data_IF_711347156389
#
_entry.id   IF_711347156389
#
_cell.length_a   1.000
_cell.length_b   1.000
_cell.length_c   1.000
_cell.angle_alpha   90.00
_cell.angle_beta   90.00
_cell.angle_gamma   90.00
#
_symmetry.space_group_name_H-M   'P 1'
#
loop_
_entity.id
_entity.type
_entity.pdbx_description
1 polymer ?
#
# COMPACT_ATOMS: atom_id res chain seq x y z
N UNK A 1 -9.17 -4.87 26.79
CA UNK A 1 -8.99 -5.96 26.16
C UNK A 1 -8.24 -6.02 25.35
N UNK A 2 -8.79 -5.04 24.26
CA UNK A 2 -8.03 -3.75 23.22
C UNK A 2 -6.78 -3.37 22.94
N UNK A 3 -6.77 -2.45 24.02
CA UNK A 3 -5.53 -1.82 24.46
C UNK A 3 -4.54 -2.73 24.33
N UNK A 4 -4.13 -3.45 24.61
CA UNK A 4 -3.31 -5.03 25.09
C UNK A 4 -2.93 -5.26 23.65
N UNK A 5 -3.53 -5.66 22.92
CA UNK A 5 -3.46 -5.84 21.73
C UNK A 5 -2.98 -5.17 20.49
N UNK A 6 -3.55 -3.84 20.93
CA UNK A 6 -3.16 -3.18 19.78
C UNK A 6 -1.33 -2.74 20.45
N UNK A 7 -0.87 -2.83 21.48
CA UNK A 7 0.30 -2.48 22.13
C UNK A 7 1.45 -3.68 22.06
N UNK A 8 0.78 -5.03 21.68
CA UNK A 8 1.21 -6.07 21.16
C UNK A 8 1.87 -6.21 20.29
N UNK A 9 0.86 -5.72 19.32
CA UNK A 9 0.75 -5.47 17.58
C UNK A 9 1.89 -5.08 17.44
N UNK A 10 2.17 -3.20 18.10
CA UNK A 10 2.84 -2.11 17.44
C UNK A 10 4.17 -2.65 18.42
N UNK A 11 4.70 -2.96 19.37
CA UNK A 11 5.82 -4.00 19.89
C UNK A 11 6.48 -4.91 19.09
N UNK A 12 5.46 -5.48 18.08
CA UNK A 12 5.81 -6.70 17.40
C UNK A 12 6.57 -5.92 15.91
N UNK A 13 5.69 -4.99 15.40
CA UNK A 13 6.15 -4.01 14.48
C UNK A 13 7.37 -3.64 14.89
N UNK A 14 7.42 -2.52 15.68
CA UNK A 14 8.66 -1.83 16.23
C UNK A 14 10.37 -2.99 16.38
N UNK A 15 9.86 -4.36 16.74
CA UNK A 15 10.90 -5.32 16.52
C UNK A 15 11.37 -4.95 15.31
N UNK A 16 10.28 -5.93 14.31
CA UNK A 16 10.76 -6.34 12.67
C UNK A 16 11.82 -5.38 12.17
N UNK A 17 12.31 -6.25 11.18
CA UNK A 17 13.51 -6.01 10.60
C UNK A 17 13.01 -4.99 9.10
N UNK A 18 13.85 -3.97 8.85
CA UNK A 18 13.62 -3.04 8.00
C UNK A 18 12.76 -1.60 8.36
N UNK A 19 12.13 -0.88 7.32
CA UNK A 19 11.38 0.17 7.87
C UNK A 19 9.89 -0.17 7.87
N UNK A 20 9.10 0.36 8.42
CA UNK A 20 7.78 0.12 8.82
C UNK A 20 6.93 1.66 9.25
N UNK A 21 5.72 1.58 9.05
CA UNK A 21 5.08 2.74 10.04
C UNK A 21 5.02 2.97 11.35
N UNK A 22 4.75 1.96 11.68
CA UNK A 22 4.99 2.02 13.66
C UNK A 22 5.86 2.73 14.06
N UNK A 23 7.01 2.01 13.03
CA UNK A 23 8.71 2.90 13.46
C UNK A 23 9.26 4.40 12.99
N UNK A 24 8.04 4.59 11.62
CA UNK A 24 8.06 5.96 11.07
C UNK A 24 7.21 7.04 12.12
N UNK A 25 5.77 6.62 12.51
CA UNK A 25 4.99 7.30 13.21
C UNK A 25 5.43 7.25 14.98
N UNK A 26 6.65 6.12 15.59
CA UNK A 26 6.88 6.51 16.14
C UNK A 26 7.86 7.69 17.02
N UNK A 27 8.56 7.94 15.66
CA UNK A 27 9.69 9.14 15.41
C UNK A 27 9.23 10.45 15.08
N UNK A 28 8.34 10.52 14.77
CA UNK A 28 7.08 11.90 14.42
C UNK A 28 7.17 12.17 16.35
N UNK A 29 6.65 13.79 15.21
CA UNK A 29 6.86 14.98 16.52
C UNK A 29 5.34 14.91 17.53
N UNK A 30 4.54 13.83 16.69
CA UNK A 30 3.18 13.97 16.68
C UNK A 30 3.24 12.85 18.56
N UNK A 31 4.14 11.87 18.06
CA UNK A 31 3.90 10.69 18.91
C UNK A 31 4.39 11.10 19.86
N UNK A 32 5.81 12.08 20.37
CA UNK A 32 5.88 12.84 21.42
C UNK A 32 5.24 13.54 22.38
N UNK A 33 4.36 13.32 21.99
CA UNK A 33 2.94 14.20 22.81
C UNK A 33 1.33 13.04 23.36
N UNK A 34 2.08 11.70 22.38
CA UNK A 34 1.14 11.15 22.91
C UNK A 34 1.48 9.74 23.79
N UNK A 35 0.53 9.00 24.40
CA UNK A 35 0.93 8.00 25.21
C UNK A 35 0.99 7.10 24.64
N UNK A 36 1.79 5.66 24.42
CA UNK A 36 1.61 4.72 23.92
C UNK A 36 1.00 3.78 23.87
N UNK A 37 -0.33 3.89 24.74
CA UNK A 37 -1.56 3.44 24.08
C UNK A 37 -2.34 4.70 23.08
N UNK A 38 -2.38 5.64 23.48
CA UNK A 38 -3.18 6.43 21.76
C UNK A 38 -2.24 6.16 20.60
N UNK A 39 -0.75 6.37 20.50
CA UNK A 39 0.09 6.05 19.35
C UNK A 39 0.31 4.48 18.70
N UNK A 40 -0.43 3.62 19.80
CA UNK A 40 -0.80 1.87 19.46
C UNK A 40 -2.59 2.07 18.44
N UNK A 41 -3.28 2.91 19.07
CA UNK A 41 -4.51 3.31 19.00
C UNK A 41 -4.25 3.83 17.38
N UNK A 42 -3.93 4.90 17.27
CA UNK A 42 -3.82 5.62 15.79
C UNK A 42 -3.02 5.06 14.64
N UNK A 43 -1.75 4.05 15.54
CA UNK A 43 -1.47 3.27 14.35
C UNK A 43 -2.36 2.48 13.79
N UNK A 44 -3.18 1.62 14.63
CA UNK A 44 -4.14 0.75 14.04
C UNK A 44 -4.76 1.51 12.82
N UNK A 45 -5.57 2.76 13.64
CA UNK A 45 -6.58 3.52 12.50
C UNK A 45 -5.90 3.62 10.92
N UNK A 46 -4.67 4.01 11.50
CA UNK A 46 -4.18 4.49 9.94
C UNK A 46 -4.10 2.66 9.54
N UNK A 47 -3.49 1.48 9.39
CA UNK A 47 -3.96 0.62 8.94
C UNK A 47 -4.87 -0.12 8.30
N UNK A 48 -5.80 0.06 9.32
CA UNK A 48 -7.59 -0.12 8.91
C UNK A 48 -7.93 0.33 7.89
N UNK A 49 -7.56 1.54 7.99
CA UNK A 49 -8.38 2.42 6.43
C UNK A 49 -8.15 2.23 5.70
N UNK A 50 -6.04 1.98 5.37
CA UNK A 50 -5.43 1.81 4.25
C UNK A 50 -5.72 0.70 3.69
N UNK A 51 -6.09 -0.57 4.42
CA UNK A 51 -6.78 -1.96 4.06
C UNK A 51 -8.42 -2.05 3.66
N UNK A 52 -9.06 -1.19 4.01
CA UNK A 52 -10.44 -1.31 3.64
C UNK A 52 -10.63 -0.68 2.40
N UNK A 53 -9.98 0.58 2.14
CA UNK A 53 -9.81 1.16 0.65
C UNK A 53 -9.26 0.45 -0.52
N UNK A 54 -8.12 -0.11 0.38
CA UNK A 54 -6.91 -0.80 -1.03
C UNK A 54 -7.93 -2.16 -1.65
N UNK A 55 -8.70 -2.67 -0.45
CA UNK A 55 -9.58 -4.26 -0.48
C UNK A 55 -10.55 -3.86 -1.40
N UNK A 56 -11.22 -2.70 -1.41
CA UNK A 56 -12.81 -2.57 -2.30
C UNK A 56 -11.77 -2.09 -3.37
N UNK A 57 -10.97 -1.47 -3.45
CA UNK A 57 -10.11 -0.95 -5.18
C UNK A 57 -9.73 -2.18 -5.88
N UNK A 58 -9.27 -3.22 -5.29
CA UNK A 58 -9.06 -4.50 -5.54
C UNK A 58 -10.04 -5.01 -6.08
N UNK A 59 -11.77 -5.32 -5.34
CA UNK A 59 -12.89 -5.75 -5.74
C UNK A 59 -13.10 -5.54 -7.00
N UNK A 60 -13.20 -4.31 -7.14
CA UNK A 60 -13.27 -2.73 -8.45
C UNK A 60 -12.33 -3.89 -9.75
N UNK A 61 -11.07 -3.39 -9.31
CA UNK A 61 -10.12 -4.33 -10.28
C UNK A 61 -10.49 -5.33 -10.80
N UNK A 62 -10.74 -6.12 -9.90
CA UNK A 62 -10.90 -7.86 -10.63
C UNK A 62 -12.39 -7.60 -11.34
N UNK A 63 -13.43 -6.91 -10.68
CA UNK A 63 -14.87 -6.70 -11.35
C UNK A 63 -14.53 -6.20 -12.77
N UNK A 64 -13.91 -5.08 -13.21
CA UNK A 64 -13.39 -4.51 -13.82
C UNK A 64 -13.06 -5.17 -15.09
N UNK A 65 -11.56 -6.52 -14.81
CA UNK A 65 -11.20 -7.17 -15.59
C UNK A 65 -11.89 -8.43 -16.12
N UNK A 66 -13.16 -8.91 -15.26
CA UNK A 66 -13.76 -9.77 -15.65
C UNK A 66 -14.68 -9.12 -16.62
N UNK A 67 -15.27 -7.89 -16.34
CA UNK A 67 -16.09 -7.23 -17.37
C UNK A 67 -15.27 -6.87 -18.80
N UNK A 68 -14.24 -6.34 -18.87
CA UNK A 68 -13.40 -6.04 -20.28
C UNK A 68 -11.96 -6.74 -19.71
N UNK A 69 -11.92 -8.25 -20.20
CA UNK A 69 -10.69 -8.53 -19.92
C UNK A 69 -9.54 -7.67 -21.21
N UNK A 70 -10.03 -7.55 -22.51
CA UNK A 70 -8.86 -6.84 -23.45
C UNK A 70 -8.01 -5.56 -22.71
N UNK A 71 -8.45 -4.73 -22.01
CA UNK A 71 -7.61 -3.77 -21.36
C UNK A 71 -6.48 -4.21 -20.74
N UNK A 72 -6.43 -5.34 -19.93
CA UNK A 72 -5.60 -5.82 -19.35
C UNK A 72 -4.41 -6.55 -19.82
N UNK A 73 -4.82 -7.40 -21.12
CA UNK A 73 -4.19 -7.83 -22.10
C UNK A 73 -3.43 -6.27 -22.63
N UNK A 74 -3.79 -5.25 -22.83
CA UNK A 74 -2.89 -4.11 -23.71
C UNK A 74 -2.42 -3.98 -22.44
N UNK A 75 -2.31 -3.64 -21.55
CA UNK A 75 -1.82 -3.15 -20.32
C UNK A 75 -0.76 -4.09 -19.83
N UNK A 76 -0.59 -4.90 -19.82
CA UNK A 76 0.14 -5.94 -19.81
C UNK A 76 0.84 -5.91 -21.15
N UNK A 77 0.45 -5.93 -22.45
CA UNK A 77 1.82 -5.61 -23.32
C UNK A 77 2.12 -4.56 -23.20
N UNK A 78 2.18 -3.43 -22.96
CA UNK A 78 2.57 -2.29 -22.86
C UNK A 78 3.77 -2.42 -21.56
N UNK A 79 3.61 -2.94 -20.11
CA UNK A 79 4.23 -3.12 -19.49
C UNK A 79 5.44 -4.35 -20.04
N UNK A 80 5.60 -5.46 -21.13
CA UNK A 80 6.14 -6.16 -21.89
C UNK A 80 7.02 -5.18 -22.15
N UNK A 81 6.17 -4.27 -23.76
CA UNK A 81 7.06 -3.21 -24.53
C UNK A 81 7.79 -2.27 -23.63
N UNK A 82 7.91 -1.85 -22.74
CA UNK A 82 8.82 -0.87 -21.76
C UNK A 82 9.56 -1.18 -21.32
N UNK A 83 9.73 -2.53 -20.01
CA UNK A 83 10.12 -2.90 -19.47
C UNK A 83 10.89 -4.13 -19.59
N UNK A 84 10.45 -4.74 -20.91
CA UNK A 84 10.80 -6.00 -20.88
C UNK A 84 10.42 -6.96 -19.97
N UNK A 85 10.87 -8.71 -20.52
CA UNK A 85 10.78 -9.56 -19.51
C UNK A 85 11.92 -9.59 -18.19
N UNK A 86 13.25 -9.08 -18.56
CA UNK A 86 13.95 -9.47 -17.66
C UNK A 86 14.02 -8.72 -16.17
N UNK A 87 13.25 -7.50 -15.97
CA UNK A 87 12.89 -7.44 -14.19
C UNK A 87 11.43 -7.02 -14.17
N UNK A 88 10.95 -6.70 -13.33
CA UNK A 88 9.60 -6.42 -12.73
C UNK A 88 9.72 -4.56 -12.73
N UNK A 89 8.64 -4.59 -12.90
CA UNK A 89 8.36 -2.69 -12.78
C UNK A 89 8.81 -2.47 -11.29
N UNK A 90 9.67 -0.65 -11.77
CA UNK A 90 9.54 0.34 -10.64
C UNK A 90 8.57 1.19 -10.91
N UNK A 91 9.05 2.40 -9.99
CA UNK A 91 8.64 3.97 -10.24
C UNK A 91 8.55 4.57 -10.76
N UNK A 92 10.11 3.98 -11.43
CA UNK A 92 10.25 5.28 -12.89
C UNK A 92 9.87 4.57 -14.09
N UNK A 93 9.47 3.71 -14.15
CA UNK A 93 8.49 3.01 -15.38
C UNK A 93 7.18 3.86 -15.48
N UNK A 94 6.43 4.20 -14.62
CA UNK A 94 5.21 4.03 -14.88
C UNK A 94 5.08 5.82 -15.60
N UNK A 95 6.02 6.80 -15.61
CA UNK A 95 6.24 8.00 -16.76
C UNK A 95 6.53 7.40 -18.01
N UNK A 96 6.73 6.19 -18.32
CA UNK A 96 6.93 5.83 -19.26
C UNK A 96 5.63 5.48 -20.17
N UNK A 97 4.62 4.31 -19.60
CA UNK A 97 3.39 4.02 -19.74
C UNK A 97 2.74 4.82 -20.12
N UNK A 98 2.08 4.25 -21.86
CA UNK A 98 1.59 4.96 -22.84
C UNK A 98 -0.10 5.00 -21.91
N UNK A 99 -0.88 4.54 -21.64
CA UNK A 99 -1.82 4.17 -20.94
C UNK A 99 -2.15 5.21 -19.45
N UNK A 100 -0.89 5.50 -19.08
CA UNK A 100 -0.79 6.45 -17.84
C UNK A 100 -0.60 7.68 -18.26
N UNK A 101 -0.21 7.87 -19.67
CA UNK A 101 -0.26 9.52 -20.53
C UNK A 101 -1.24 10.06 -20.89
N UNK A 102 -2.50 9.38 -20.63
CA UNK A 102 -4.10 9.67 -21.18
C UNK A 102 -3.78 10.36 -22.31
N UNK A 103 -2.90 9.26 -23.52
CA UNK A 103 -3.06 9.44 -25.18
C UNK A 103 -3.88 8.22 -25.03
N UNK A 104 -5.50 8.29 -25.12
CA UNK A 104 -6.43 7.93 -25.87
C UNK A 104 -7.25 8.44 -27.17
#
# INVERSE_FOLDING_TARGET
>A
MWSKLHMANMEDALERAGWNWAKDLNKSKEAQQMTSTELAWDLEVLCDSEIETTGVQLQIFVLAYLAFPEWVVKAQKELDEVIGAERLPDFDDISQLPLSSGRG
#
